data_IF_100896670256
#
_entry.id   IF_100896670256
#
_cell.length_a   1.000
_cell.length_b   1.000
_cell.length_c   1.000
_cell.angle_alpha   90.00
_cell.angle_beta   90.00
_cell.angle_gamma   90.00
#
_symmetry.space_group_name_H-M   'P 1'
#
loop_
_entity.id
_entity.type
_entity.pdbx_description
1 polymer ?
#
# COMPACT_ATOMS: atom_id res chain seq x y z
N UNK A 1 2.14 -35.09 -17.11
CA UNK A 1 0.88 -35.04 -17.69
C UNK A 1 0.42 -33.41 -16.55
N UNK A 2 0.13 -32.53 -17.15
CA UNK A 2 -0.19 -31.04 -16.70
C UNK A 2 -1.56 -30.93 -16.49
N UNK A 3 -1.96 -30.66 -15.64
CA UNK A 3 -3.33 -29.82 -15.31
C UNK A 3 -2.93 -29.04 -14.06
N UNK A 4 -2.23 -27.64 -14.24
CA UNK A 4 -2.35 -26.76 -13.45
C UNK A 4 -3.71 -25.97 -13.02
N UNK A 5 -4.04 -26.59 -12.35
CA UNK A 5 -5.56 -25.70 -11.81
C UNK A 5 -5.19 -24.53 -11.68
N UNK A 6 -5.58 -23.53 -12.35
CA UNK A 6 -5.59 -21.75 -12.04
C UNK A 6 -6.76 -22.10 -11.36
N UNK A 7 -6.84 -22.00 -9.64
CA UNK A 7 -6.89 -21.41 -8.75
C UNK A 7 -7.59 -20.02 -9.02
N UNK A 8 -9.10 -19.73 -9.19
CA UNK A 8 -9.27 -17.95 -8.97
C UNK A 8 -9.71 -18.25 -7.59
N UNK A 9 -9.41 -17.35 -6.88
CA UNK A 9 -9.69 -17.36 -5.26
C UNK A 9 -10.51 -16.14 -4.82
N UNK A 10 -11.38 -15.87 -4.75
CA UNK A 10 -12.46 -14.56 -4.33
C UNK A 10 -12.48 -14.77 -2.56
N UNK A 11 -11.88 -13.63 -1.86
CA UNK A 11 -11.78 -13.67 -0.73
C UNK A 11 -12.57 -12.11 -0.25
N UNK A 12 -13.68 -12.00 0.69
CA UNK A 12 -14.00 -11.04 0.66
C UNK A 12 -14.58 -10.87 2.44
N UNK A 13 -15.15 -10.24 2.86
CA UNK A 13 -15.48 -9.50 4.33
C UNK A 13 -16.34 -8.05 3.97
N UNK A 14 -17.70 -8.50 4.56
CA UNK A 14 -18.97 -7.93 4.87
C UNK A 14 -18.54 -6.64 5.77
N UNK A 15 -18.40 -5.25 4.76
CA UNK A 15 -18.71 -3.91 5.25
C UNK A 15 -19.59 -3.12 5.13
N UNK A 16 -20.28 -2.60 5.56
CA UNK A 16 -21.54 -1.98 5.79
C UNK A 16 -21.09 -0.43 6.52
N UNK A 17 -20.73 0.56 5.28
CA UNK A 17 -20.22 1.76 5.67
C UNK A 17 -22.00 2.95 5.43
N UNK A 18 -22.32 2.45 7.12
CA UNK A 18 -23.49 3.70 7.25
C UNK A 18 -22.98 4.80 6.96
N UNK A 19 -23.36 5.89 6.00
CA UNK A 19 -23.35 7.16 5.77
C UNK A 19 -24.20 7.75 6.46
N UNK A 20 -23.68 8.75 7.72
CA UNK A 20 -24.45 10.05 8.36
C UNK A 20 -25.13 10.64 7.45
N UNK A 21 -26.30 10.52 6.88
CA UNK A 21 -27.14 11.41 6.41
C UNK A 21 -27.97 12.37 7.48
N UNK A 22 -27.56 13.60 7.99
CA UNK A 22 -28.66 14.48 8.40
C UNK A 22 -29.72 15.03 7.92
N UNK A 23 -31.50 14.29 8.64
CA UNK A 23 -32.27 15.61 8.31
C UNK A 23 -32.80 15.29 6.96
N UNK A 24 -34.18 14.66 6.69
CA UNK A 24 -35.55 15.46 6.04
C UNK A 24 -36.16 14.29 6.25
N UNK A 25 -37.75 14.64 7.29
CA UNK A 25 -38.62 14.32 7.32
C UNK A 25 -39.73 12.62 6.55
N UNK A 26 -40.86 12.67 7.72
CA UNK A 26 -41.80 11.60 7.35
C UNK A 26 -41.87 11.24 6.29
N UNK A 27 -41.81 9.59 6.10
CA UNK A 27 -42.74 9.24 4.35
C UNK A 27 -41.68 8.57 3.48
N UNK A 28 -42.20 6.93 4.36
CA UNK A 28 -42.41 6.08 3.14
C UNK A 28 -41.29 5.84 1.59
N UNK A 29 -40.52 5.86 2.33
CA UNK A 29 -39.39 5.14 0.69
C UNK A 29 -38.14 4.02 1.20
N UNK A 30 -38.64 3.02 1.34
CA UNK A 30 -38.19 1.77 1.18
C UNK A 30 -36.35 1.95 0.18
N UNK A 31 -35.28 2.67 1.02
CA UNK A 31 -34.07 2.14 0.56
C UNK A 31 -33.20 1.20 0.78
N UNK A 32 -33.30 0.51 -0.35
CA UNK A 32 -32.84 -0.80 -0.82
C UNK A 32 -31.19 0.42 -0.69
N UNK A 33 -30.51 0.22 0.57
CA UNK A 33 -29.04 0.26 0.57
C UNK A 33 -28.71 -1.20 0.22
N UNK A 34 -28.60 -1.23 -1.10
CA UNK A 34 -27.43 -1.90 -1.44
C UNK A 34 -26.26 -2.31 -1.65
N UNK A 35 -26.12 -3.02 -0.32
CA UNK A 35 -24.06 -3.74 0.17
C UNK A 35 -23.83 -4.15 -1.22
N UNK A 36 -23.02 -3.23 -1.65
CA UNK A 36 -22.00 -3.93 -2.69
C UNK A 36 -21.11 -4.37 -2.04
N UNK A 37 -20.58 -6.16 -1.69
CA UNK A 37 -19.69 -6.73 -1.23
C UNK A 37 -18.08 -6.53 -2.30
N UNK A 38 -16.82 -5.24 -1.80
CA UNK A 38 -15.61 -5.37 -2.15
C UNK A 38 -15.26 -6.77 -2.49
N UNK A 39 -15.11 -7.33 -3.63
CA UNK A 39 -14.75 -9.10 -3.85
C UNK A 39 -13.50 -8.39 -4.44
N UNK A 40 -12.10 -9.33 -3.81
CA UNK A 40 -10.88 -9.28 -4.61
C UNK A 40 -10.86 -10.22 -5.46
N UNK A 41 -10.41 -10.07 -6.95
CA UNK A 41 -10.10 -11.63 -7.46
C UNK A 41 -8.70 -11.55 -7.37
N UNK A 42 -8.28 -12.78 -6.75
CA UNK A 42 -6.81 -12.98 -7.21
C UNK A 42 -6.30 -14.62 -8.47
N UNK A 43 -5.27 -14.23 -8.30
CA UNK A 43 -4.87 -15.81 -9.67
C UNK A 43 -3.36 -16.05 -8.72
N UNK A 44 -3.26 -17.04 -8.45
CA UNK A 44 -2.01 -17.74 -8.01
C UNK A 44 -1.71 -16.85 -6.71
N UNK A 45 -2.45 -16.58 -5.67
CA UNK A 45 -2.66 -15.83 -4.87
C UNK A 45 -1.68 -14.34 -5.09
N UNK A 46 -2.21 -13.70 -6.75
CA UNK A 46 -1.60 -12.44 -6.57
C UNK A 46 -3.17 -12.01 -6.71
N UNK A 47 -3.12 -10.58 -5.96
CA UNK A 47 -4.44 -9.61 -5.95
C UNK A 47 -4.21 -9.11 -7.55
N UNK A 48 -4.88 -9.39 -8.18
CA UNK A 48 -5.21 -8.94 -9.88
C UNK A 48 -6.53 -7.71 -10.11
N UNK A 49 -7.19 -7.98 -9.34
CA UNK A 49 -8.71 -6.73 -9.53
C UNK A 49 -9.37 -6.50 -7.64
N UNK A 50 -8.73 -5.32 -7.45
CA UNK A 50 -9.44 -4.35 -5.87
C UNK A 50 -10.44 -3.43 -6.26
N UNK A 51 -11.63 -3.25 -6.42
CA UNK A 51 -12.88 -2.76 -6.53
C UNK A 51 -12.42 -1.27 -5.34
N UNK A 52 -11.66 -1.08 -4.36
CA UNK A 52 -11.13 -0.09 -3.91
C UNK A 52 -10.06 0.92 -4.27
N UNK A 53 -9.34 -0.16 -5.59
CA UNK A 53 -8.46 0.46 -6.40
C UNK A 53 -7.26 0.97 -5.58
N UNK A 54 -6.95 -0.48 -4.70
CA UNK A 54 -5.86 -0.38 -3.80
C UNK A 54 -4.62 -1.17 -4.46
N UNK A 55 -4.74 -1.29 -5.76
CA UNK A 55 -3.66 -2.57 -6.46
C UNK A 55 -3.81 -1.32 -7.53
N UNK A 56 -2.98 -0.77 -7.74
CA UNK A 56 -1.92 -0.30 -8.77
C UNK A 56 -1.49 -1.39 -9.80
N UNK A 57 -2.43 -1.42 -10.85
CA UNK A 57 -1.83 -2.39 -11.95
C UNK A 57 -0.69 -2.67 -12.22
N UNK A 58 -0.13 -3.68 -12.06
CA UNK A 58 0.88 -4.03 -12.82
C UNK A 58 2.88 -4.20 -12.46
N UNK A 59 2.65 -4.57 -10.94
CA UNK A 59 3.82 -5.09 -10.64
C UNK A 59 4.44 -5.63 -9.54
N UNK A 60 3.77 -7.17 -8.79
CA UNK A 60 4.20 -7.73 -7.79
C UNK A 60 5.38 -6.95 -7.07
N UNK A 61 6.09 -6.18 -7.39
CA UNK A 61 7.49 -5.97 -6.66
C UNK A 61 7.52 -5.26 -5.46
N UNK A 62 6.36 -4.25 -5.92
CA UNK A 62 6.51 -3.01 -4.87
C UNK A 62 5.36 -3.16 -3.63
N UNK A 63 5.21 -3.96 -3.39
CA UNK A 63 3.33 -4.48 -2.56
C UNK A 63 4.15 -4.17 -1.27
N UNK A 64 5.00 -4.21 -0.87
CA UNK A 64 5.61 -4.12 0.10
C UNK A 64 6.08 -2.39 0.92
N UNK A 65 6.32 -2.15 0.14
CA UNK A 65 6.83 -0.75 0.09
C UNK A 65 5.62 -0.01 0.25
N UNK A 66 4.56 0.00 -0.74
CA UNK A 66 3.29 0.53 -0.95
C UNK A 66 2.35 0.15 0.27
N UNK A 67 2.94 -0.73 0.83
CA UNK A 67 2.06 -1.31 2.42
C UNK A 67 2.61 -0.39 3.34
N UNK A 68 3.92 -0.21 3.91
CA UNK A 68 4.14 0.49 4.49
C UNK A 68 3.39 1.83 4.39
N UNK A 69 3.79 2.71 3.06
CA UNK A 69 3.34 3.81 3.04
C UNK A 69 1.98 3.89 2.67
N UNK A 70 0.95 2.97 2.93
CA UNK A 70 -0.41 3.10 3.23
C UNK A 70 -0.69 3.20 4.75
N UNK A 71 0.13 2.41 5.15
CA UNK A 71 0.08 1.95 7.05
C UNK A 71 0.24 3.67 7.55
N UNK A 72 1.41 3.97 6.51
CA UNK A 72 2.09 5.47 7.54
C UNK A 72 1.16 6.71 7.51
N UNK A 73 0.36 6.62 6.13
CA UNK A 73 -0.29 7.67 5.90
C UNK A 73 -1.62 7.70 6.80
N UNK A 74 -2.30 6.11 7.31
CA UNK A 74 -3.67 5.79 7.79
C UNK A 74 -3.48 6.14 9.48
N UNK A 75 -2.01 6.09 10.12
CA UNK A 75 -2.00 6.39 11.25
C UNK A 75 -1.16 7.60 11.74
N UNK A 76 -0.88 8.54 10.43
CA UNK A 76 -0.29 9.58 10.27
C UNK A 76 -1.51 10.72 10.55
N UNK A 77 -2.90 9.96 9.59
CA UNK A 77 -4.03 10.57 9.19
C UNK A 77 -3.84 11.95 8.39
N UNK A 78 -2.54 11.24 7.38
CA UNK A 78 -2.57 12.21 6.11
C UNK A 78 -3.35 11.68 5.36
N UNK A 79 -3.81 12.60 4.33
CA UNK A 79 -4.64 12.00 3.45
C UNK A 79 -3.70 12.05 1.94
N UNK A 80 -2.84 12.76 1.77
CA UNK A 80 -1.61 12.96 0.67
C UNK A 80 -0.22 12.64 0.86
N UNK A 81 0.23 11.68 -0.12
CA UNK A 81 1.69 11.26 0.15
C UNK A 81 2.86 12.48 0.13
N UNK A 82 2.38 13.52 -0.59
CA UNK A 82 2.67 14.69 -0.37
C UNK A 82 3.30 15.37 1.46
N UNK A 83 2.34 14.99 2.15
CA UNK A 83 2.41 15.34 3.28
C UNK A 83 3.21 14.76 4.31
N UNK A 84 3.69 13.02 3.72
CA UNK A 84 4.92 12.28 4.18
C UNK A 84 5.97 12.47 4.60
N UNK A 85 5.79 12.87 6.02
CA UNK A 85 7.24 13.27 6.31
C UNK A 85 8.56 12.10 7.29
N UNK A 86 7.67 10.84 8.16
CA UNK A 86 8.32 10.13 8.30
C UNK A 86 7.33 8.64 7.89
N UNK A 87 8.52 7.86 7.49
CA UNK A 87 8.29 6.24 6.63
C UNK A 87 9.14 5.35 7.95
N UNK A 88 7.88 4.09 8.33
CA UNK A 88 8.61 3.27 9.12
C UNK A 88 8.14 2.26 8.68
N UNK A 89 9.07 1.33 8.12
CA UNK A 89 8.89 0.36 6.95
C UNK A 89 10.15 -1.04 7.61
N UNK A 90 10.66 -0.83 8.83
CA UNK A 90 11.26 -1.83 9.17
C UNK A 90 10.79 -3.38 9.13
N UNK A 91 11.88 -4.68 8.89
CA UNK A 91 11.09 -6.24 8.43
C UNK A 91 9.78 -5.98 8.12
N UNK A 92 10.04 -5.43 6.63
CA UNK A 92 8.77 -5.83 5.63
C UNK A 92 8.92 -6.21 4.78
N UNK A 93 10.21 -6.96 4.32
CA UNK A 93 10.23 -7.80 3.23
C UNK A 93 10.53 -7.20 1.67
N UNK A 94 10.48 -5.32 2.17
CA UNK A 94 10.98 -4.47 0.76
C UNK A 94 12.03 -4.90 0.44
N UNK A 95 12.23 -5.56 -1.07
CA UNK A 95 13.19 -5.87 -2.10
C UNK A 95 13.48 -4.54 -3.19
N UNK A 96 12.60 -3.34 -3.27
CA UNK A 96 12.57 -2.77 -4.21
C UNK A 96 11.92 -1.05 -3.63
N UNK A 97 12.74 -0.30 -3.79
CA UNK A 97 12.33 1.50 -3.34
C UNK A 97 11.72 2.22 -4.37
N UNK A 98 11.68 1.83 -5.95
CA UNK A 98 10.70 2.44 -7.27
C UNK A 98 10.05 3.32 -6.85
N UNK A 99 9.23 3.66 -6.25
CA UNK A 99 7.86 4.77 -5.79
C UNK A 99 8.18 5.80 -4.49
N UNK A 100 9.35 5.66 -4.00
CA UNK A 100 9.93 5.80 -3.08
C UNK A 100 10.10 7.23 -3.10
N UNK A 101 11.07 7.82 -4.41
CA UNK A 101 11.46 8.82 -5.03
C UNK A 101 10.10 9.75 -4.70
N UNK A 102 9.26 9.34 -5.08
CA UNK A 102 7.73 10.62 -4.98
C UNK A 102 7.35 11.36 -3.76
N UNK A 103 8.19 10.88 -2.64
CA UNK A 103 7.56 11.45 -0.97
C UNK A 103 8.54 12.00 -1.29
N UNK A 104 8.60 13.16 -1.78
CA UNK A 104 9.71 14.56 -1.84
C UNK A 104 9.89 15.25 -0.20
N UNK A 105 8.91 15.23 0.73
CA UNK A 105 9.28 15.69 1.85
C UNK A 105 9.54 14.59 2.95
N UNK A 106 9.94 13.28 2.83
CA UNK A 106 10.49 12.70 3.53
C UNK A 106 11.61 13.21 4.44
N UNK A 107 11.83 12.90 5.70
CA UNK A 107 12.78 13.82 6.63
C UNK A 107 13.72 12.26 7.28
N UNK A 108 12.86 11.21 7.40
CA UNK A 108 13.48 10.08 8.29
C UNK A 108 12.36 9.10 7.52
N UNK A 109 13.68 7.79 7.02
CA UNK A 109 12.84 6.82 6.55
C UNK A 109 13.56 5.58 7.68
N UNK A 110 12.76 4.47 7.81
CA UNK A 110 13.46 3.30 8.44
C UNK A 110 12.94 2.19 7.91
N UNK A 111 13.66 1.71 6.91
CA UNK A 111 13.75 0.58 6.26
C UNK A 111 14.58 -0.85 6.31
N UNK A 112 15.11 -0.78 8.03
CA UNK A 112 15.90 -1.62 8.52
C UNK A 112 15.33 -3.36 8.57
N UNK A 113 15.79 -4.60 8.77
CA UNK A 113 15.48 -5.41 8.14
C UNK A 113 14.80 -6.30 7.26
N UNK A 114 15.42 -5.54 5.80
CA UNK A 114 14.55 -5.73 4.61
C UNK A 114 15.96 -6.14 3.78
N UNK A 115 15.27 -6.37 2.43
CA UNK A 115 16.05 -7.31 1.73
C UNK A 115 16.70 -6.35 0.45
N UNK A 116 16.84 -5.14 0.64
CA UNK A 116 17.15 -4.65 -0.28
C UNK A 116 18.36 -3.90 -0.74
N UNK A 117 18.63 -4.21 -2.05
CA UNK A 117 20.69 -3.93 -2.32
C UNK A 117 20.74 -2.83 -3.34
N UNK A 118 19.44 -2.22 -3.58
CA UNK A 118 19.56 -0.91 -5.25
C UNK A 118 19.00 0.24 -3.87
N UNK A 119 20.37 1.54 -3.95
CA UNK A 119 19.68 2.62 -3.27
C UNK A 119 19.30 3.84 -4.33
N UNK A 120 19.35 3.52 -5.81
CA UNK A 120 19.25 4.50 -6.49
C UNK A 120 17.51 5.47 -6.36
N UNK A 121 16.76 4.55 -6.29
CA UNK A 121 15.42 5.09 -5.51
C UNK A 121 15.46 6.50 -4.97
N UNK A 122 16.25 6.52 -3.81
CA UNK A 122 16.80 7.28 -2.95
C UNK A 122 17.37 9.08 -3.32
N UNK A 123 17.88 8.96 -4.59
CA UNK A 123 18.92 9.60 -4.86
C UNK A 123 18.15 11.14 -4.88
N UNK A 124 16.93 11.25 -5.37
CA UNK A 124 15.91 12.58 -5.12
C UNK A 124 15.42 12.98 -3.84
N UNK A 125 15.76 12.15 -2.85
CA UNK A 125 15.08 12.55 -1.47
C UNK A 125 16.05 13.43 -0.66
N UNK A 126 16.13 15.05 -1.02
CA UNK A 126 16.32 15.98 -1.06
C UNK A 126 16.63 16.75 0.07
N UNK A 127 15.66 16.49 0.87
CA UNK A 127 14.92 16.56 2.24
C UNK A 127 15.04 15.31 3.35
N UNK A 128 15.62 14.11 2.96
CA UNK A 128 15.79 13.21 4.13
C UNK A 128 17.10 13.34 4.86
N UNK A 129 16.95 13.56 6.06
CA UNK A 129 18.02 13.92 7.07
C UNK A 129 18.24 12.54 8.28
N UNK A 130 17.53 11.51 8.25
CA UNK A 130 17.77 10.45 8.59
C UNK A 130 17.21 8.74 7.86
N UNK A 131 18.18 8.22 8.14
CA UNK A 131 18.50 6.92 6.82
C UNK A 131 18.52 5.65 7.25
N UNK A 132 18.25 4.45 8.24
CA UNK A 132 18.06 3.33 8.84
C UNK A 132 17.79 2.42 7.42
N UNK A 133 19.22 1.86 7.52
CA UNK A 133 18.98 0.54 6.51
C UNK A 133 19.73 -0.83 6.96
N UNK A 134 19.98 -1.14 8.49
CA UNK A 134 20.42 -1.98 8.64
C UNK A 134 19.96 -3.01 8.29
N UNK A 135 21.07 -4.22 8.46
CA UNK A 135 20.42 -5.39 8.29
C UNK A 135 19.58 -5.90 6.61
N UNK A 136 20.10 -4.93 5.81
CA UNK A 136 19.85 -4.99 4.08
C UNK A 136 21.01 -5.41 3.25
N UNK A 137 20.24 -6.02 1.84
CA UNK A 137 21.86 -6.94 1.26
C UNK A 137 22.69 -5.76 0.34
N UNK A 138 22.75 -4.42 1.09
CA UNK A 138 23.38 -3.37 0.53
C UNK A 138 25.02 -3.99 0.34
N UNK A 139 25.04 -3.55 -0.95
CA UNK A 139 27.09 -4.04 -1.32
C UNK A 139 27.47 -2.53 -1.70
N UNK A 140 27.06 -1.84 -2.65
CA UNK A 140 27.22 -0.62 -2.85
C UNK A 140 25.98 0.57 -2.47
N UNK A 141 27.49 1.40 -1.57
CA UNK A 141 26.27 2.94 -0.85
C UNK A 141 26.06 4.20 -1.85
N UNK A 142 26.31 3.61 -2.95
CA UNK A 142 25.95 4.83 -4.21
C UNK A 142 24.71 4.90 -4.55
N UNK A 143 23.83 5.85 -4.12
CA UNK A 143 22.59 6.35 -4.74
C UNK A 143 22.97 6.23 -6.18
#
# INVERSE_FOLDING_TARGET
MSISSLGILMKGSLYCRSSRQWLIALGLTSILTACSNPYTVSINNNAVFDPQDRLYTGEVRNADLQGCINFALRQQKIESEDQLQVLACANSEVTDLANISRLENLRFIDLGKNRISNLTPLERLDRLSGLNLSNNLIEDISP
#
